data_IF_565837692811
#
_entry.id   IF_565837692811
#
_cell.length_a   1.000
_cell.length_b   1.000
_cell.length_c   1.000
_cell.angle_alpha   90.00
_cell.angle_beta   90.00
_cell.angle_gamma   90.00
#
_symmetry.space_group_name_H-M   'P 1'
#
loop_
_entity.id
_entity.type
_entity.pdbx_description
1 polymer ?
#
# COMPACT_ATOMS: atom_id res chain seq x y z
N UNK A 1 28.00 21.94 38.52
CA UNK A 1 28.56 21.19 37.12
C UNK A 1 28.12 21.45 35.84
N UNK A 2 28.29 22.31 35.42
CA UNK A 2 28.57 22.78 33.76
C UNK A 2 28.93 21.86 32.84
N UNK A 3 28.14 21.44 31.91
CA UNK A 3 28.75 20.56 30.98
C UNK A 3 28.59 21.92 29.63
N UNK A 4 29.60 22.32 28.79
CA UNK A 4 29.44 23.14 27.63
C UNK A 4 28.67 22.72 26.24
N UNK A 5 29.12 24.12 26.11
CA UNK A 5 28.63 24.22 24.66
C UNK A 5 29.58 23.10 23.32
N UNK A 6 28.44 23.35 22.27
CA UNK A 6 29.26 22.60 21.26
C UNK A 6 28.89 23.67 19.85
N UNK A 7 29.92 24.43 20.02
CA UNK A 7 30.02 25.36 18.30
C UNK A 7 31.04 24.60 17.65
N UNK A 8 30.66 24.90 16.27
CA UNK A 8 31.32 24.52 14.88
C UNK A 8 30.93 23.48 14.11
N UNK A 9 29.97 23.44 13.48
CA UNK A 9 30.11 22.40 12.11
C UNK A 9 30.17 23.82 10.76
N UNK A 10 31.13 23.97 10.20
CA UNK A 10 31.83 24.47 9.10
C UNK A 10 30.79 24.37 7.53
N UNK A 11 30.06 25.33 7.02
CA UNK A 11 29.64 24.46 6.24
C UNK A 11 30.49 25.26 5.33
N UNK A 12 31.25 24.86 4.48
CA UNK A 12 32.02 25.26 2.79
C UNK A 12 32.66 23.75 2.28
N UNK A 13 31.38 23.60 0.85
CA UNK A 13 31.57 22.63 0.32
C UNK A 13 31.38 23.76 -1.26
N UNK A 14 32.23 23.90 -1.88
CA UNK A 14 32.29 24.49 -2.74
C UNK A 14 32.94 23.44 -4.17
N UNK A 15 32.30 22.24 -4.23
CA UNK A 15 33.11 21.61 -5.47
C UNK A 15 32.58 22.11 -6.78
N UNK A 16 33.61 22.94 -7.75
CA UNK A 16 33.15 23.33 -9.07
C UNK A 16 33.22 21.98 -9.76
N UNK A 17 32.38 21.45 -10.81
CA UNK A 17 32.36 20.42 -11.67
C UNK A 17 32.69 21.14 -12.71
N UNK A 18 33.99 20.83 -13.20
CA UNK A 18 34.36 21.11 -14.65
C UNK A 18 34.73 19.66 -15.47
N UNK A 19 33.76 19.45 -16.65
CA UNK A 19 33.78 18.01 -17.29
C UNK A 19 34.82 18.16 -18.33
N UNK A 20 35.63 17.76 -18.63
CA UNK A 20 37.03 17.34 -19.51
C UNK A 20 36.06 16.99 -20.71
N UNK A 21 35.96 17.68 -21.77
CA UNK A 21 35.84 17.61 -23.17
C UNK A 21 36.88 16.51 -23.73
N UNK A 22 36.76 15.52 -24.15
CA UNK A 22 37.97 14.50 -24.71
C UNK A 22 37.53 14.00 -26.27
N UNK A 23 37.79 14.62 -27.10
CA UNK A 23 37.74 14.16 -28.53
C UNK A 23 38.18 13.28 -28.66
N UNK A 24 36.92 12.64 -29.70
CA UNK A 24 37.49 11.49 -29.74
C UNK A 24 38.13 10.63 -31.19
N UNK A 25 39.02 10.57 -31.17
CA UNK A 25 40.02 9.86 -31.98
C UNK A 25 39.66 8.65 -32.99
N UNK A 26 39.36 8.42 -34.13
CA UNK A 26 38.99 7.28 -34.76
C UNK A 26 40.38 5.92 -34.43
N UNK A 27 39.41 5.20 -33.61
CA UNK A 27 40.05 3.59 -34.01
C UNK A 27 39.74 2.68 -34.90
N UNK A 28 40.98 1.61 -35.21
CA UNK A 28 40.75 1.15 -36.80
C UNK A 28 39.34 -0.30 -35.93
N UNK A 29 38.93 -0.66 -37.33
CA UNK A 29 37.69 -2.01 -37.30
C UNK A 29 38.55 -3.04 -36.60
N UNK A 30 37.36 -3.35 -35.68
CA UNK A 30 37.36 -4.89 -34.69
C UNK A 30 37.38 -6.24 -35.82
N UNK A 31 38.64 -6.61 -35.81
CA UNK A 31 38.95 -8.04 -36.15
C UNK A 31 37.77 -8.80 -35.60
N UNK A 32 37.03 -9.71 -36.21
CA UNK A 32 35.59 -10.17 -36.37
C UNK A 32 36.53 -11.86 -35.46
N UNK A 33 36.58 -11.51 -33.96
CA UNK A 33 36.60 -12.71 -33.33
C UNK A 33 35.50 -13.28 -32.73
N UNK A 34 35.63 -14.61 -33.26
CA UNK A 34 34.12 -15.68 -33.11
C UNK A 34 34.28 -16.13 -31.59
N UNK A 35 32.84 -15.42 -31.34
CA UNK A 35 31.72 -15.86 -30.28
C UNK A 35 32.05 -16.54 -29.51
N UNK A 36 32.63 -17.09 -28.69
CA UNK A 36 32.67 -18.41 -27.85
C UNK A 36 31.01 -19.14 -27.74
N UNK A 37 30.94 -20.22 -27.90
CA UNK A 37 29.77 -20.98 -27.59
C UNK A 37 29.22 -20.47 -26.39
N UNK A 38 27.95 -19.54 -26.31
CA UNK A 38 27.22 -19.00 -25.42
C UNK A 38 26.92 -20.53 -24.33
N UNK A 39 27.39 -20.92 -23.10
CA UNK A 39 27.19 -21.49 -22.05
C UNK A 39 25.73 -21.17 -22.04
N UNK A 40 25.04 -22.08 -21.53
CA UNK A 40 23.29 -21.79 -21.51
C UNK A 40 23.52 -21.45 -19.68
N UNK A 41 23.91 -20.78 -19.44
CA UNK A 41 23.16 -19.82 -18.22
C UNK A 41 21.75 -20.54 -17.54
N UNK A 42 22.22 -21.83 -16.29
CA UNK A 42 20.89 -22.17 -16.21
C UNK A 42 20.57 -20.97 -15.04
N UNK A 43 19.30 -20.70 -15.72
CA UNK A 43 18.37 -19.51 -15.47
C UNK A 43 17.81 -20.02 -14.13
N UNK A 44 17.88 -19.87 -12.80
CA UNK A 44 17.17 -20.03 -11.78
C UNK A 44 16.15 -19.41 -12.00
N UNK A 45 15.20 -19.78 -11.97
CA UNK A 45 13.71 -19.54 -11.45
C UNK A 45 13.49 -18.19 -10.51
N UNK A 46 13.16 -16.90 -10.73
CA UNK A 46 12.51 -15.81 -10.30
C UNK A 46 11.83 -16.62 -9.17
N UNK A 47 11.60 -16.29 -7.53
CA UNK A 47 10.40 -16.60 -6.93
C UNK A 47 9.01 -16.60 -7.80
N UNK A 48 8.96 -15.68 -8.42
CA UNK A 48 7.60 -15.59 -9.03
C UNK A 48 6.92 -16.30 -9.96
N UNK A 49 8.23 -17.18 -10.55
CA UNK A 49 7.76 -18.14 -11.79
C UNK A 49 7.08 -19.04 -11.41
N UNK A 50 5.82 -18.88 -11.94
CA UNK A 50 4.63 -20.09 -11.61
C UNK A 50 4.42 -20.73 -12.76
N UNK A 51 4.59 -21.62 -12.41
CA UNK A 51 4.52 -23.10 -14.21
C UNK A 51 2.49 -23.56 -13.80
N UNK A 52 1.85 -23.08 -14.47
CA UNK A 52 0.36 -24.26 -14.35
C UNK A 52 0.18 -25.17 -14.59
N UNK A 53 0.06 -26.59 -13.89
CA UNK A 53 0.07 -27.50 -13.97
C UNK A 53 -1.89 -27.92 -14.67
N UNK A 54 -1.29 -28.34 -15.98
CA UNK A 54 -2.54 -28.56 -16.65
C UNK A 54 -3.43 -29.67 -16.42
N UNK A 55 -2.99 -30.70 -16.01
CA UNK A 55 -3.13 -32.36 -15.96
C UNK A 55 -3.10 -32.69 -14.65
N UNK A 56 -4.01 -33.77 -14.15
CA UNK A 56 -3.61 -34.90 -12.60
C UNK A 56 -2.21 -35.41 -13.16
N UNK A 57 -2.39 -36.13 -14.40
CA UNK A 57 -0.74 -36.77 -14.56
C UNK A 57 0.21 -36.23 -14.42
N UNK A 58 0.42 -34.77 -14.02
CA UNK A 58 1.63 -34.20 -13.65
C UNK A 58 1.67 -34.12 -12.37
N UNK A 59 0.93 -34.82 -11.44
CA UNK A 59 0.89 -34.53 -10.52
C UNK A 59 1.29 -36.13 -9.75
N UNK A 60 2.25 -36.05 -8.82
CA UNK A 60 2.52 -37.21 -8.03
C UNK A 60 1.16 -37.76 -6.94
N UNK A 61 0.91 -39.32 -7.57
CA UNK A 61 -0.47 -39.60 -6.29
C UNK A 61 -0.33 -38.73 -4.82
N UNK A 62 0.27 -38.69 -4.55
CA UNK A 62 0.41 -37.75 -3.36
C UNK A 62 0.23 -36.32 -3.10
N UNK A 63 -0.12 -35.77 -4.19
CA UNK A 63 -0.15 -34.38 -4.10
C UNK A 63 -1.48 -33.65 -5.18
N UNK A 64 -2.42 -34.51 -4.41
CA UNK A 64 -3.67 -34.43 -5.14
C UNK A 64 -4.70 -33.05 -4.57
N UNK A 65 -4.29 -32.70 -3.73
CA UNK A 65 -4.54 -31.05 -2.66
C UNK A 65 -3.87 -30.68 -2.74
N UNK A 66 -4.10 -29.19 -2.51
CA UNK A 66 -2.89 -27.78 -1.87
C UNK A 66 -2.73 -27.99 -0.43
N UNK A 67 -1.04 -28.34 0.25
CA UNK A 67 -1.02 -27.87 1.28
C UNK A 67 -1.85 -26.97 2.04
N UNK A 68 -2.27 -26.15 1.59
CA UNK A 68 -2.28 -24.55 1.90
C UNK A 68 -3.95 -25.01 3.36
N UNK A 69 -4.79 -24.82 1.29
CA UNK A 69 -6.29 -24.39 1.79
C UNK A 69 -6.64 -26.14 1.85
N UNK A 70 -6.11 -26.48 1.64
CA UNK A 70 -6.47 -28.32 1.48
C UNK A 70 -7.51 -28.86 0.67
N UNK A 71 -8.07 -27.82 -0.43
CA UNK A 71 -8.69 -28.22 -1.57
C UNK A 71 -7.63 -28.98 -2.66
N UNK A 72 -8.70 -29.89 -3.52
CA UNK A 72 -8.41 -30.44 -4.17
C UNK A 72 -8.15 -30.20 -5.45
N UNK A 73 -7.15 -30.48 -6.08
CA UNK A 73 -6.62 -29.56 -7.45
C UNK A 73 -7.85 -30.12 -8.27
N UNK A 74 -7.83 -29.20 -9.48
CA UNK A 74 -9.24 -29.62 -10.21
C UNK A 74 -10.44 -29.51 -10.00
N UNK A 75 -10.25 -29.56 -8.65
CA UNK A 75 -12.19 -29.52 -8.45
C UNK A 75 -12.54 -28.23 -8.55
N UNK A 76 -14.01 -28.10 -8.16
CA UNK A 76 -14.53 -26.64 -8.70
C UNK A 76 -15.71 -26.99 -7.36
N UNK A 77 -15.26 -25.99 -6.44
CA UNK A 77 -15.95 -25.78 -5.16
C UNK A 77 -17.69 -24.80 -5.67
N UNK A 78 -18.41 -25.14 -4.80
CA UNK A 78 -19.39 -24.92 -5.21
C UNK A 78 -19.89 -23.26 -5.50
N UNK A 79 -19.36 -23.20 -4.54
CA UNK A 79 -19.46 -21.46 -4.53
C UNK A 79 -17.96 -20.73 -5.57
N UNK A 80 -17.01 -21.47 -6.02
CA UNK A 80 -15.63 -20.73 -6.10
C UNK A 80 -15.46 -21.36 -7.52
N UNK A 81 -13.70 -20.18 -7.96
CA UNK A 81 -13.46 -20.87 -9.59
C UNK A 81 -12.49 -22.27 -9.17
N UNK A 82 -12.38 -22.96 -9.99
CA UNK A 82 -11.79 -24.21 -9.99
C UNK A 82 -10.39 -24.46 -9.58
N UNK A 83 -9.99 -25.26 -8.73
CA UNK A 83 -8.99 -24.64 -8.53
C UNK A 83 -7.60 -25.20 -8.76
N UNK A 84 -7.16 -24.21 -9.40
CA UNK A 84 -5.75 -24.32 -10.40
C UNK A 84 -4.74 -24.85 -9.68
N UNK A 85 -3.90 -25.89 -10.01
CA UNK A 85 -2.73 -26.56 -9.28
C UNK A 85 -1.62 -25.44 -10.38
N UNK A 86 -0.78 -25.15 -9.57
CA UNK A 86 0.59 -23.93 -10.31
C UNK A 86 1.60 -24.74 -9.38
N UNK A 87 2.96 -25.04 -9.87
CA UNK A 87 4.40 -25.33 -9.70
C UNK A 87 5.36 -23.86 -9.83
N UNK A 88 6.01 -23.69 -8.53
CA UNK A 88 6.53 -22.63 -7.48
C UNK A 88 7.83 -23.16 -8.68
N UNK A 89 8.97 -21.97 -8.78
CA UNK A 89 10.44 -22.17 -8.93
C UNK A 89 10.78 -22.78 -8.09
N UNK A 90 10.62 -23.31 -6.85
CA UNK A 90 11.36 -24.45 -6.35
C UNK A 90 10.63 -25.78 -6.11
N UNK A 91 9.86 -26.02 -6.96
CA UNK A 91 8.89 -27.05 -7.45
C UNK A 91 7.94 -27.91 -6.89
N UNK A 92 7.79 -27.27 -5.97
CA UNK A 92 6.15 -27.26 -5.09
C UNK A 92 5.25 -27.05 -5.89
N UNK A 93 4.03 -27.73 -5.37
CA UNK A 93 3.00 -27.24 -6.18
C UNK A 93 2.09 -26.97 -5.04
N UNK A 94 1.02 -25.67 -5.19
CA UNK A 94 0.07 -24.94 -4.71
C UNK A 94 -1.22 -24.98 -5.32
N UNK A 95 -2.17 -24.59 -4.95
CA UNK A 95 -3.46 -23.83 -6.07
C UNK A 95 -3.10 -22.30 -5.93
N UNK A 96 -3.29 -21.64 -6.94
CA UNK A 96 -2.97 -20.36 -7.28
C UNK A 96 -3.05 -19.20 -6.58
N UNK A 97 -4.17 -19.39 -5.68
CA UNK A 97 -4.85 -18.55 -5.07
C UNK A 97 -3.96 -18.36 -3.65
N UNK A 98 -3.53 -19.26 -3.32
CA UNK A 98 -2.82 -19.55 -1.84
C UNK A 98 -1.60 -18.94 -2.73
N UNK A 99 -1.08 -19.64 -3.40
CA UNK A 99 0.63 -19.13 -3.42
C UNK A 99 0.89 -17.54 -3.73
N UNK A 100 -0.39 -16.67 -4.84
CA UNK A 100 -0.27 -15.40 -4.89
C UNK A 100 -0.51 -14.49 -3.95
N UNK A 101 -1.28 -15.15 -2.99
CA UNK A 101 -1.23 -14.47 -1.82
C UNK A 101 -0.11 -14.57 -0.63
N UNK A 102 0.65 -15.85 -0.92
CA UNK A 102 1.81 -15.70 -0.06
C UNK A 102 2.76 -15.05 -0.70
N UNK A 103 2.89 -15.16 -1.74
CA UNK A 103 3.97 -14.03 -2.60
C UNK A 103 3.84 -12.63 -2.50
N UNK A 104 2.43 -11.88 -2.33
CA UNK A 104 2.24 -11.02 -1.76
C UNK A 104 3.06 -10.39 -0.51
N UNK A 105 3.04 -11.66 0.63
CA UNK A 105 3.97 -11.32 1.94
C UNK A 105 5.25 -11.74 2.02
N UNK A 106 5.53 -12.77 1.22
CA UNK A 106 6.65 -13.76 1.55
C UNK A 106 7.33 -14.43 0.11
N UNK A 107 8.59 -14.26 -0.09
CA UNK A 107 9.03 -15.01 -1.55
C UNK A 107 9.84 -16.39 -1.13
N UNK A 108 9.12 -16.90 -0.06
CA UNK A 108 9.59 -17.93 0.42
C UNK A 108 8.87 -19.13 0.47
N UNK A 109 8.83 -20.32 0.22
CA UNK A 109 8.17 -21.31 0.03
C UNK A 109 7.41 -21.25 1.26
N UNK A 110 5.52 -22.08 1.00
CA UNK A 110 5.23 -21.80 2.42
C UNK A 110 5.49 -23.22 3.10
N UNK A 111 5.89 -24.53 2.64
CA UNK A 111 6.68 -25.34 3.39
C UNK A 111 8.11 -25.26 3.92
N UNK A 112 7.85 -25.63 5.19
CA UNK A 112 8.63 -24.86 6.52
C UNK A 112 10.10 -26.19 5.91
N UNK A 113 9.88 -27.04 5.82
CA UNK A 113 11.15 -28.05 4.96
C UNK A 113 11.55 -27.29 3.21
N UNK A 114 11.04 -26.47 2.93
CA UNK A 114 11.82 -25.91 1.53
C UNK A 114 12.89 -25.17 1.92
N UNK A 115 14.08 -24.92 1.53
CA UNK A 115 14.79 -24.74 2.01
C UNK A 115 15.95 -24.00 0.53
N UNK A 116 14.68 -23.91 -0.83
CA UNK A 116 14.92 -23.22 -1.60
C UNK A 116 15.13 -21.74 -1.73
N UNK A 117 16.39 -21.24 -1.72
CA UNK A 117 16.10 -20.14 -1.76
C UNK A 117 16.17 -19.26 -3.29
N UNK A 118 15.07 -18.76 -3.60
CA UNK A 118 15.27 -18.31 -4.68
C UNK A 118 15.17 -17.27 -5.53
N UNK A 119 16.37 -16.86 -6.15
CA UNK A 119 17.04 -14.92 -6.04
C UNK A 119 15.39 -14.37 -6.77
N UNK A 120 15.74 -13.26 -6.36
CA UNK A 120 15.02 -12.04 -7.05
C UNK A 120 15.88 -12.01 -8.20
N UNK A 121 14.62 -11.49 -9.33
CA UNK A 121 14.95 -11.11 -10.57
C UNK A 121 14.14 -9.77 -10.82
N UNK A 122 14.88 -8.65 -10.36
CA UNK A 122 14.03 -7.46 -10.93
C UNK A 122 14.01 -6.74 -12.17
N UNK A 123 15.43 -7.11 -12.89
CA UNK A 123 15.54 -6.53 -14.33
C UNK A 123 14.38 -7.53 -15.57
N UNK A 124 13.87 -8.53 -14.84
CA UNK A 124 13.51 -10.32 -15.67
C UNK A 124 12.05 -10.02 -15.17
N UNK A 125 11.65 -9.65 -14.01
CA UNK A 125 10.60 -9.68 -13.44
C UNK A 125 9.83 -8.69 -12.40
N UNK A 126 8.81 -8.43 -13.35
CA UNK A 126 8.10 -6.46 -12.87
C UNK A 126 7.49 -7.02 -11.63
N UNK A 127 6.64 -8.27 -10.73
CA UNK A 127 6.65 -8.37 -9.56
C UNK A 127 8.17 -8.84 -8.55
N UNK A 128 9.10 -9.35 -9.50
CA UNK A 128 10.43 -9.17 -8.42
C UNK A 128 11.21 -7.81 -8.08
N UNK A 129 10.73 -6.81 -9.20
CA UNK A 129 11.52 -5.21 -8.89
C UNK A 129 10.12 -4.62 -8.06
N UNK A 130 9.37 -4.89 -8.17
CA UNK A 130 8.15 -4.20 -6.98
C UNK A 130 8.29 -4.62 -5.75
N UNK A 131 8.14 -6.35 -5.66
CA UNK A 131 8.65 -6.93 -4.23
C UNK A 131 10.03 -6.19 -3.44
N UNK A 132 11.37 -6.41 -4.51
CA UNK A 132 12.34 -5.52 -4.20
C UNK A 132 12.17 -3.99 -3.69
N UNK A 133 11.45 -3.16 -4.45
CA UNK A 133 11.41 -1.89 -4.28
C UNK A 133 10.62 -1.56 -3.36
N UNK A 134 9.59 -2.61 -2.76
CA UNK A 134 8.69 -2.97 -1.18
C UNK A 134 9.77 -3.05 0.08
N UNK A 135 10.37 -4.07 -0.06
CA UNK A 135 10.87 -4.70 0.73
C UNK A 135 12.65 -4.44 0.78
N UNK A 136 13.20 -4.14 -0.13
CA UNK A 136 14.62 -3.48 0.28
C UNK A 136 14.92 -1.86 0.52
N UNK A 137 13.93 -1.35 0.06
CA UNK A 137 13.37 -0.03 1.49
C UNK A 137 13.55 -1.01 2.68
N UNK A 138 14.51 -0.58 3.47
CA UNK A 138 14.91 -1.92 4.51
C UNK A 138 14.34 -1.91 5.44
N UNK A 139 13.79 -3.28 6.53
CA UNK A 139 12.71 -3.35 6.88
C UNK A 139 12.22 -2.58 7.24
N UNK A 140 11.45 -1.87 6.73
CA UNK A 140 10.15 -0.73 7.25
C UNK A 140 10.33 -0.33 8.20
N UNK A 141 11.23 0.86 9.15
CA UNK A 141 10.13 1.29 10.53
C UNK A 141 9.23 0.51 10.77
N UNK A 142 8.14 0.44 11.39
CA UNK A 142 6.83 0.33 11.33
C UNK A 142 6.36 0.99 13.07
N UNK A 143 5.22 2.08 12.93
CA UNK A 143 4.67 2.35 14.53
C UNK A 143 3.53 1.25 14.71
N UNK A 144 2.99 1.05 16.15
CA UNK A 144 2.20 0.23 16.47
C UNK A 144 1.10 1.29 16.55
N UNK A 145 0.16 1.68 16.20
CA UNK A 145 -0.95 2.36 16.68
C UNK A 145 -1.28 1.81 18.34
N UNK A 146 -1.28 3.52 19.01
CA UNK A 146 -1.57 3.11 20.07
C UNK A 146 -2.59 4.66 20.45
N UNK A 147 -3.41 4.25 20.59
CA UNK A 147 -4.26 5.77 20.22
C UNK A 147 -4.66 6.60 21.06
N UNK A 148 -4.54 6.36 22.35
CA UNK A 148 -4.70 7.28 23.45
C UNK A 148 -3.38 8.29 23.42
N UNK A 149 -2.19 7.39 22.73
CA UNK A 149 -0.70 8.08 23.34
C UNK A 149 -0.33 9.07 22.10
N UNK A 150 -0.71 8.06 20.68
CA UNK A 150 -0.66 9.05 19.75
C UNK A 150 -1.77 10.70 19.92
N UNK A 151 -3.22 10.21 19.97
CA UNK A 151 -4.00 11.23 20.11
C UNK A 151 -3.41 12.48 20.94
N UNK A 152 -2.89 12.02 22.03
CA UNK A 152 -2.05 12.94 23.16
C UNK A 152 -0.90 13.54 22.26
N UNK A 153 0.30 12.93 21.53
CA UNK A 153 0.95 13.67 20.76
C UNK A 153 0.94 14.54 19.67
N UNK A 154 -0.33 13.83 19.02
CA UNK A 154 -0.66 14.98 17.65
C UNK A 154 -1.22 16.22 18.36
N UNK A 155 -1.72 16.41 19.48
CA UNK A 155 -2.50 17.25 20.19
C UNK A 155 -1.49 17.95 20.37
N UNK A 156 -0.61 17.77 21.18
CA UNK A 156 0.93 18.48 21.63
C UNK A 156 1.49 19.14 20.79
N UNK A 157 1.51 18.32 19.34
CA UNK A 157 1.98 18.85 18.12
C UNK A 157 1.34 19.51 17.69
N UNK A 158 0.07 19.77 17.50
CA UNK A 158 -0.85 21.07 16.61
C UNK A 158 -0.64 21.73 17.67
N UNK A 159 -1.23 21.88 18.89
CA UNK A 159 -0.66 23.17 19.99
C UNK A 159 0.10 23.44 19.78
N UNK A 160 1.72 23.28 19.64
CA UNK A 160 2.68 23.42 19.14
C UNK A 160 3.40 24.66 17.58
N UNK A 161 2.35 23.84 16.75
CA UNK A 161 2.26 24.87 15.23
C UNK A 161 1.48 25.81 15.32
N UNK A 162 0.50 26.01 16.65
CA UNK A 162 -0.85 26.84 15.89
C UNK A 162 0.04 28.44 17.10
N UNK A 163 1.09 28.19 18.00
CA UNK A 163 1.61 29.26 18.30
C UNK A 163 2.55 29.39 18.03
N UNK A 164 3.34 29.17 16.70
CA UNK A 164 4.43 29.46 15.91
C UNK A 164 3.66 30.53 15.42
N UNK A 165 2.62 29.98 14.67
CA UNK A 165 2.06 30.39 13.63
C UNK A 165 0.27 30.59 13.64
N UNK A 166 -0.34 31.57 13.74
CA UNK A 166 -1.98 32.06 13.73
C UNK A 166 -2.92 31.12 12.42
N UNK A 167 -2.07 30.45 11.43
CA UNK A 167 -2.86 30.10 10.31
C UNK A 167 -3.44 28.94 10.53
N UNK A 168 -2.30 28.30 11.54
CA UNK A 168 -2.80 27.12 12.23
C UNK A 168 -3.87 26.55 13.42
N UNK A 169 -3.79 27.93 13.82
CA UNK A 169 -4.92 28.11 15.11
C UNK A 169 -6.36 27.81 14.63
N UNK A 170 -7.08 26.57 14.92
CA UNK A 170 -8.26 26.00 15.06
C UNK A 170 -8.93 26.95 15.73
N UNK A 171 -10.65 26.64 15.58
CA UNK A 171 -11.58 27.27 16.49
C UNK A 171 -11.60 25.78 17.16
N UNK A 172 -12.63 26.18 18.06
CA UNK A 172 -13.17 25.04 18.93
C UNK A 172 -13.59 23.69 18.51
N UNK A 173 -14.25 24.96 17.31
CA UNK A 173 -15.31 23.65 17.05
C UNK A 173 -14.63 22.92 15.58
N UNK A 174 -14.25 23.54 15.12
CA UNK A 174 -13.29 22.52 14.18
C UNK A 174 -12.43 21.54 15.08
N UNK A 175 -11.54 21.75 15.87
CA UNK A 175 -10.45 21.16 16.69
C UNK A 175 -11.51 19.88 16.81
N UNK A 176 -12.67 20.24 18.11
CA UNK A 176 -13.58 19.08 18.37
C UNK A 176 -13.49 17.91 17.12
N UNK A 177 -14.00 18.36 15.98
CA UNK A 177 -14.19 17.59 14.78
C UNK A 177 -12.99 16.87 14.10
N UNK A 178 -11.94 17.59 14.18
CA UNK A 178 -10.76 16.77 14.04
C UNK A 178 -10.52 15.79 14.48
N UNK A 179 -10.14 16.27 16.60
CA UNK A 179 -9.83 15.12 17.05
C UNK A 179 -10.74 13.62 17.32
N UNK A 180 -12.46 14.12 16.73
CA UNK A 180 -12.79 12.89 16.79
C UNK A 180 -12.79 12.09 16.01
N UNK A 181 -12.57 12.68 14.46
CA UNK A 181 -12.03 11.65 13.52
C UNK A 181 -10.37 11.30 14.08
N UNK A 182 -9.67 12.00 14.48
CA UNK A 182 -8.35 11.21 14.75
C UNK A 182 -8.68 10.05 15.63
N UNK A 183 -9.07 10.54 16.76
CA UNK A 183 -9.70 9.04 17.72
C UNK A 183 -9.80 8.17 16.87
N UNK A 184 -11.22 8.38 16.72
CA UNK A 184 -12.13 7.22 16.11
C UNK A 184 -11.81 6.17 15.04
N UNK A 185 -10.22 7.26 13.91
CA UNK A 185 -9.60 5.96 13.00
C UNK A 185 -8.78 5.86 14.21
N UNK A 186 -7.81 6.27 15.34
CA UNK A 186 -7.00 5.56 15.75
C UNK A 186 -7.16 4.14 16.31
N UNK A 187 -8.56 4.24 17.14
CA UNK A 187 -9.10 3.41 17.91
C UNK A 187 -9.37 2.14 17.15
N UNK A 188 -10.06 2.60 15.77
CA UNK A 188 -10.60 1.53 14.94
C UNK A 188 -9.20 0.61 14.59
N UNK A 189 -8.05 1.23 14.28
CA UNK A 189 -6.66 0.08 13.94
C UNK A 189 -5.47 0.37 15.42
N UNK A 190 -6.30 0.44 16.14
CA UNK A 190 -5.31 0.07 17.70
C UNK A 190 -4.49 -0.90 17.68
N UNK A 191 -3.44 -0.96 17.69
CA UNK A 191 -2.36 -2.38 18.14
C UNK A 191 -2.33 -2.87 16.50
N UNK A 192 -2.65 -2.37 14.90
CA UNK A 192 -2.10 -2.43 14.22
C UNK A 192 -0.69 -1.68 14.07
N UNK A 193 -0.20 -2.55 12.57
CA UNK A 193 1.17 -2.15 12.52
C UNK A 193 1.15 -0.85 11.15
N UNK A 194 1.48 0.19 10.76
CA UNK A 194 1.77 1.47 9.93
C UNK A 194 2.74 1.70 9.79
N UNK A 195 3.23 2.30 8.47
CA UNK A 195 4.52 3.13 7.99
C UNK A 195 3.65 4.52 8.20
N UNK A 196 4.88 5.12 8.21
CA UNK A 196 4.33 6.71 8.61
C UNK A 196 3.32 7.02 7.66
N UNK A 197 3.90 6.83 6.31
CA UNK A 197 2.73 6.88 4.81
C UNK A 197 1.52 6.80 5.54
N UNK A 198 1.16 5.42 5.93
CA UNK A 198 0.43 4.73 5.71
C UNK A 198 -0.90 5.38 6.73
N UNK A 199 -0.19 5.34 7.98
CA UNK A 199 -1.02 6.61 9.47
C UNK A 199 -0.81 7.58 8.93
N UNK A 200 -0.29 8.43 8.16
CA UNK A 200 -0.53 9.62 8.07
C UNK A 200 -1.55 9.67 6.72
N UNK A 201 -2.04 8.88 5.64
CA UNK A 201 -3.58 8.89 4.73
C UNK A 201 -4.51 8.60 5.74
N UNK A 202 -4.07 7.31 6.46
CA UNK A 202 -5.02 6.86 7.39
C UNK A 202 -5.87 8.27 8.51
N UNK A 203 -5.05 8.81 8.91
CA UNK A 203 -5.67 10.15 9.86
C UNK A 203 -6.28 11.21 9.32
N UNK A 204 -5.97 11.34 7.34
CA UNK A 204 -6.03 12.30 6.93
C UNK A 204 -7.49 12.63 6.55
N UNK A 205 -8.55 13.44 7.10
CA UNK A 205 -10.01 13.67 7.03
C UNK A 205 -10.49 13.59 5.81
N UNK A 206 -9.12 14.06 4.82
CA UNK A 206 -10.12 14.38 3.33
C UNK A 206 -9.39 13.78 2.40
N UNK A 207 -8.70 12.38 2.95
CA UNK A 207 -8.25 11.00 1.42
C UNK A 207 -9.57 10.35 1.11
N UNK A 208 -9.86 9.98 2.22
CA UNK A 208 -11.06 8.37 2.72
C UNK A 208 -12.77 9.31 2.67
N UNK A 209 -12.67 10.27 2.31
CA UNK A 209 -14.01 10.97 2.23
C UNK A 209 -14.57 10.47 0.47
N UNK A 210 -16.20 10.42 1.07
CA UNK A 210 -16.70 9.91 -0.78
C UNK A 210 -17.06 11.34 -1.23
N UNK A 211 -17.28 12.26 -0.34
CA UNK A 211 -18.05 13.75 -0.85
C UNK A 211 -16.74 14.78 -0.39
N UNK A 212 -16.07 15.47 -1.00
CA UNK A 212 -14.93 15.99 -0.29
C UNK A 212 -15.28 17.31 -0.34
N UNK A 213 -16.44 17.86 -0.61
CA UNK A 213 -16.93 19.11 -0.52
C UNK A 213 -17.57 19.48 0.57
N UNK A 214 -18.44 18.31 0.65
CA UNK A 214 -19.24 17.95 2.40
C UNK A 214 -18.33 17.89 3.55
N UNK A 215 -16.87 16.84 3.03
CA UNK A 215 -15.83 17.28 4.26
C UNK A 215 -15.60 18.91 4.88
N UNK A 216 -15.06 19.50 3.45
CA UNK A 216 -14.75 20.58 3.51
C UNK A 216 -15.58 21.18 4.61
N UNK A 217 -16.54 21.60 4.33
CA UNK A 217 -17.88 22.42 5.06
C UNK A 217 -18.04 21.61 6.10
N UNK A 218 -17.78 20.05 6.69
CA UNK A 218 -17.60 19.51 7.90
C UNK A 218 -16.66 20.28 8.68
N UNK A 219 -15.38 20.12 8.46
CA UNK A 219 -14.42 20.46 8.91
C UNK A 219 -14.40 21.85 8.82
N UNK A 220 -14.61 22.97 7.85
CA UNK A 220 -14.48 24.38 8.01
C UNK A 220 -12.72 24.70 7.21
N UNK A 221 -12.85 25.66 6.23
CA UNK A 221 -12.32 26.24 5.34
C UNK A 221 -11.02 26.13 5.57
N UNK A 222 -10.83 26.62 7.12
CA UNK A 222 -9.21 26.95 7.51
C UNK A 222 -8.40 25.36 7.81
N UNK A 223 -9.32 24.30 7.88
CA UNK A 223 -8.51 23.23 7.65
C UNK A 223 -8.31 22.36 6.49
N UNK A 224 -8.85 22.63 5.52
CA UNK A 224 -8.92 23.00 4.33
C UNK A 224 -8.01 23.80 3.27
N UNK A 225 -7.50 24.75 3.69
CA UNK A 225 -6.73 25.76 3.29
C UNK A 225 -5.39 24.95 3.00
N UNK A 226 -4.80 25.11 1.77
CA UNK A 226 -3.22 24.90 1.19
C UNK A 226 -2.33 25.37 3.02
N UNK A 227 -1.04 24.76 3.09
CA UNK A 227 -0.41 25.29 3.54
C UNK A 227 0.44 26.97 3.17
N UNK A 228 0.75 27.51 4.02
CA UNK A 228 1.25 29.00 3.25
C UNK A 228 2.72 28.89 2.93
N UNK A 229 3.42 27.70 3.55
CA UNK A 229 4.68 27.35 2.95
C UNK A 229 4.87 26.48 2.68
N UNK A 230 4.58 25.76 1.82
CA UNK A 230 4.98 24.32 1.21
C UNK A 230 6.38 23.59 1.56
N UNK A 231 7.13 24.39 2.39
CA UNK A 231 9.07 23.75 2.42
C UNK A 231 8.59 23.69 4.06
N UNK A 232 7.64 24.02 4.88
CA UNK A 232 7.75 23.73 6.17
C UNK A 232 7.02 22.56 6.36
N UNK A 233 6.66 21.71 5.62
CA UNK A 233 6.30 20.11 5.75
C UNK A 233 7.19 19.80 4.84
N UNK A 234 7.86 18.28 5.18
CA UNK A 234 8.62 17.58 4.06
C UNK A 234 7.39 17.26 3.20
N UNK A 235 7.96 17.44 1.63
CA UNK A 235 7.73 17.51 0.19
C UNK A 235 6.64 15.75 0.50
N UNK A 236 5.41 15.71 -0.90
CA UNK A 236 4.53 14.40 -0.33
C UNK A 236 5.21 13.95 -1.23
N UNK A 237 5.21 12.84 -1.66
CA UNK A 237 5.14 11.97 -3.17
C UNK A 237 4.58 12.10 -4.06
N UNK A 238 3.86 13.04 -4.86
CA UNK A 238 3.19 13.21 -5.30
C UNK A 238 2.35 12.04 -6.11
N UNK A 239 0.84 11.02 -5.51
CA UNK A 239 0.19 10.93 -6.32
C UNK A 239 -0.46 11.78 -6.67
N UNK A 240 -0.86 11.84 -8.07
CA UNK A 240 -1.57 13.24 -8.82
C UNK A 240 -3.09 13.21 -8.38
N UNK A 241 -3.48 12.21 -8.03
CA UNK A 241 -4.76 12.06 -7.99
C UNK A 241 -5.13 12.10 -6.47
N UNK A 242 -4.66 12.58 -5.32
CA UNK A 242 -4.95 12.74 -4.09
C UNK A 242 -5.78 14.14 -3.89
N UNK A 243 -4.60 14.92 -4.06
CA UNK A 243 -4.83 16.38 -4.09
C UNK A 243 -4.07 16.95 -5.30
N UNK A 244 -4.91 17.96 -5.78
CA UNK A 244 -4.47 19.00 -7.18
C UNK A 244 -2.73 19.52 -7.00
N UNK A 245 -1.85 20.09 -7.86
CA UNK A 245 -0.73 20.43 -7.22
C UNK A 245 -0.98 21.70 -6.67
N UNK A 246 -0.43 21.53 -5.37
CA UNK A 246 -0.59 22.92 -4.06
C UNK A 246 -1.67 22.98 -3.41
N UNK A 247 -2.76 22.24 -3.95
CA UNK A 247 -3.82 22.32 -3.26
C UNK A 247 -4.15 21.12 -1.93
N UNK A 248 -2.86 20.18 -1.72
CA UNK A 248 -2.74 19.84 -0.58
C UNK A 248 -3.03 20.62 0.95
N UNK A 249 -4.56 20.07 1.52
CA UNK A 249 -4.30 20.63 2.64
C UNK A 249 -3.58 20.67 4.02
N UNK A 250 -3.25 21.80 4.10
CA UNK A 250 -1.81 21.81 5.44
C UNK A 250 -2.59 20.93 6.49
N UNK A 251 -3.65 20.65 6.69
CA UNK A 251 -3.60 19.31 8.20
C UNK A 251 -3.14 18.06 7.33
N UNK A 252 -3.36 18.00 6.13
CA UNK A 252 -2.83 16.81 5.52
C UNK A 252 -0.89 16.61 5.32
N UNK A 253 -0.81 17.58 5.52
CA UNK A 253 0.61 17.94 5.64
C UNK A 253 1.57 17.46 6.84
N UNK A 254 0.43 18.06 7.87
CA UNK A 254 0.99 18.13 9.27
C UNK A 254 0.98 16.43 9.35
N UNK A 255 -0.23 16.15 9.02
CA UNK A 255 -0.04 14.05 9.98
C UNK A 255 0.77 13.74 9.05
N UNK A 256 1.32 14.23 7.96
CA UNK A 256 2.64 13.15 6.93
C UNK A 256 4.00 13.65 7.96
N UNK A 257 3.88 15.13 8.17
CA UNK A 257 5.20 15.28 8.80
C UNK A 257 5.33 14.41 10.27
N UNK A 258 3.93 14.56 11.28
CA UNK A 258 4.03 14.10 12.42
C UNK A 258 4.26 12.75 12.36
N UNK A 259 3.48 11.86 11.50
CA UNK A 259 3.86 10.49 11.58
C UNK A 259 5.34 10.22 11.06
N UNK A 260 5.87 10.54 10.64
CA UNK A 260 7.17 10.64 9.70
C UNK A 260 8.18 10.85 11.53
N UNK A 261 8.13 11.82 12.14
CA UNK A 261 8.92 12.08 13.02
C UNK A 261 8.37 10.96 14.37
N UNK A 262 7.29 10.42 14.45
CA UNK A 262 7.01 9.79 15.70
C UNK A 262 7.11 8.42 15.16
N UNK A 263 7.39 7.82 14.03
CA UNK A 263 8.07 6.49 13.45
C UNK A 263 9.63 6.51 13.94
N UNK A 264 10.05 7.65 13.14
CA UNK A 264 11.83 7.87 13.47
C UNK A 264 12.17 7.89 15.29
N UNK A 265 10.69 8.21 15.95
CA UNK A 265 11.43 8.45 17.69
C UNK A 265 10.94 6.71 18.17
N UNK A 266 9.48 6.38 17.90
CA UNK A 266 8.79 5.61 18.13
C UNK A 266 8.65 4.07 17.08
N UNK A 267 9.02 4.51 15.76
CA UNK A 267 9.33 2.99 14.71
C UNK A 267 9.86 1.70 15.60
N UNK A 268 9.45 0.56 15.45
CA UNK A 268 10.12 -0.77 15.60
C UNK A 268 10.42 -1.40 14.25
N UNK A 269 11.58 -2.23 14.46
CA UNK A 269 12.16 -3.02 13.15
C UNK A 269 10.99 -4.24 13.27
N UNK A 270 9.72 -4.42 12.42
CA UNK A 270 9.22 -5.79 12.25
C UNK A 270 9.42 -6.45 11.12
N UNK A 271 10.00 -7.64 11.19
CA UNK A 271 9.86 -8.66 10.25
C UNK A 271 8.19 -8.96 10.13
N UNK A 272 7.19 -9.02 8.83
CA UNK A 272 6.12 -9.67 8.43
C UNK A 272 5.17 -8.42 8.93
N UNK A 273 4.66 -7.90 7.56
CA UNK A 273 3.88 -6.67 7.84
C UNK A 273 2.15 -6.96 8.54
N UNK A 274 2.02 -6.47 9.27
CA UNK A 274 0.45 -6.58 10.02
C UNK A 274 0.27 -7.53 10.40
N UNK A 275 0.71 -8.59 11.46
CA UNK A 275 0.49 -9.70 12.13
C UNK A 275 0.92 -9.50 13.81
N UNK A 276 0.06 -8.94 14.37
CA UNK A 276 -0.31 -9.60 15.82
C UNK A 276 -0.65 -8.62 17.08
N UNK A 277 -1.59 -8.41 17.28
CA UNK A 277 -2.07 -8.25 18.59
C UNK A 277 -3.90 -8.63 18.77
N UNK A 278 -3.80 -9.77 19.85
CA UNK A 278 -4.96 -10.62 20.22
C UNK A 278 -6.38 -10.01 19.74
N UNK A 279 -6.88 -10.49 18.73
CA UNK A 279 -8.63 -9.96 19.20
C UNK A 279 -9.27 -11.51 18.42
N UNK A 280 -10.52 -11.38 18.92
CA UNK A 280 -11.15 -12.73 19.05
C UNK A 280 -11.47 -13.26 17.18
N UNK A 281 -11.56 -14.10 16.85
CA UNK A 281 -11.87 -14.93 15.56
C UNK A 281 -12.68 -14.86 14.62
N UNK A 282 -13.47 -13.42 14.81
CA UNK A 282 -14.44 -12.75 13.69
C UNK A 282 -14.93 -11.51 13.00
N UNK A 283 -13.31 -11.20 13.57
CA UNK A 283 -13.21 -9.40 12.95
C UNK A 283 -12.40 -9.71 11.37
N UNK A 284 -12.94 -9.10 10.64
CA UNK A 284 -13.00 -8.78 8.78
C UNK A 284 -11.66 -8.20 9.41
N UNK A 285 -10.72 -8.38 8.91
CA UNK A 285 -9.12 -7.74 8.65
C UNK A 285 -9.74 -6.50 7.65
N UNK A 286 -10.65 -5.79 7.75
CA UNK A 286 -10.35 -4.50 6.19
C UNK A 286 -9.93 -3.79 6.45
N UNK A 287 -8.54 -3.91 5.84
CA UNK A 287 -7.72 -2.81 5.50
C UNK A 287 -8.45 -1.17 4.63
N UNK A 288 -8.49 -0.44 5.22
CA UNK A 288 -8.98 0.55 4.82
C UNK A 288 -8.89 0.91 3.45
N UNK A 289 -9.93 1.24 2.34
CA UNK A 289 -9.83 1.77 1.03
C UNK A 289 -9.64 3.26 1.02
N UNK A 290 -8.75 3.95 -0.22
CA UNK A 290 -8.90 5.46 -0.08
C UNK A 290 -10.38 5.39 -1.25
N UNK A 291 -10.35 5.09 -2.00
CA UNK A 291 -11.23 4.86 -3.23
C UNK A 291 -11.06 4.12 -4.12
N UNK A 292 -12.59 4.40 -4.85
CA UNK A 292 -13.21 3.37 -6.29
C UNK A 292 -11.86 3.86 -6.92
N UNK A 293 -11.27 3.34 -8.10
CA UNK A 293 -10.57 3.89 -9.31
C UNK A 293 -11.75 3.52 -10.87
N UNK A 294 -11.86 2.10 -10.68
CA UNK A 294 -12.99 1.57 -11.94
C UNK A 294 -13.93 0.28 -11.06
N UNK A 295 -14.84 0.08 -12.22
CA UNK A 295 -15.63 -0.82 -12.12
C UNK A 295 -15.55 -2.00 -13.12
N UNK A 296 -16.11 -3.30 -12.97
CA UNK A 296 -16.27 -4.48 -13.78
C UNK A 296 -17.19 -5.07 -13.80
N UNK A 297 -17.81 -5.63 -14.68
CA UNK A 297 -18.21 -6.67 -14.84
C UNK A 297 -18.06 -8.22 -14.62
N UNK A 298 -18.30 -9.08 -14.34
CA UNK A 298 -17.74 -10.31 -14.24
C UNK A 298 -18.66 -11.18 -14.89
N UNK A 299 -17.84 -12.76 -15.03
CA UNK A 299 -18.58 -13.56 -16.06
C UNK A 299 -20.22 -13.55 -15.54
N UNK A 300 -20.23 -13.68 -14.27
CA UNK A 300 -21.49 -14.23 -13.53
C UNK A 300 -22.53 -12.91 -13.38
N UNK A 301 -21.94 -11.50 -13.88
CA UNK A 301 -22.99 -10.59 -14.13
C UNK A 301 -22.80 -9.90 -13.07
N UNK A 302 -21.93 -10.11 -12.31
CA UNK A 302 -21.45 -9.26 -11.05
C UNK A 302 -20.81 -8.58 -11.04
N UNK A 303 -20.79 -7.22 -10.43
CA UNK A 303 -19.88 -6.22 -10.37
C UNK A 303 -18.68 -6.01 -9.62
N UNK A 304 -17.53 -6.00 -9.92
CA UNK A 304 -16.42 -6.27 -9.14
C UNK A 304 -15.99 -4.75 -9.44
N UNK A 305 -15.31 -4.12 -8.47
CA UNK A 305 -14.99 -2.20 -8.01
C UNK A 305 -13.11 -2.58 -8.20
N UNK A 306 -12.25 -1.72 -9.10
CA UNK A 306 -10.98 -1.58 -8.31
C UNK A 306 -10.65 -0.59 -7.91
N UNK A 307 -10.13 -1.21 -6.46
CA UNK A 307 -9.82 0.09 -5.32
C UNK A 307 -8.03 0.39 -5.13
N UNK A 308 -8.00 1.54 -5.10
CA UNK A 308 -6.94 1.93 -4.24
C UNK A 308 -7.16 1.94 -2.56
N UNK A 309 -6.14 0.88 -2.52
CA UNK A 309 -5.81 1.20 -0.60
C UNK A 309 -5.05 2.20 -0.25
N UNK A 310 -5.56 2.52 1.35
CA UNK A 310 -4.62 3.51 1.70
C UNK A 310 -3.36 3.41 2.17
N UNK A 311 -2.38 4.09 2.27
CA UNK A 311 -0.91 3.97 1.72
C UNK A 311 -0.22 3.07 0.54
N UNK A 312 0.48 2.68 0.78
CA UNK A 312 1.68 1.54 -0.40
C UNK A 312 1.31 0.25 -0.36
N UNK A 313 0.85 -0.42 1.46
CA UNK A 313 0.68 -1.42 1.17
C UNK A 313 0.32 -2.46 0.12
N UNK A 314 -0.97 -1.83 -0.06
CA UNK A 314 -1.65 -2.86 -0.97
C UNK A 314 -1.88 -1.87 -2.49
N UNK A 315 -1.55 -2.96 -3.77
CA UNK A 315 -1.82 -2.46 -4.99
C UNK A 315 -3.15 -2.51 -5.32
N UNK A 316 -3.67 -1.89 -5.53
CA UNK A 316 -4.96 -1.37 -6.37
C UNK A 316 -5.60 -3.05 -6.57
N UNK A 317 -6.48 -3.67 -6.59
CA UNK A 317 -7.00 -4.77 -6.45
C UNK A 317 -8.60 -4.58 -6.74
N UNK A 318 -9.18 -5.88 -7.12
CA UNK A 318 -10.65 -5.74 -7.83
C UNK A 318 -11.56 -6.22 -6.14
N UNK A 319 -12.23 -5.90 -5.84
CA UNK A 319 -13.06 -6.30 -4.48
C UNK A 319 -14.56 -6.46 -5.10
N UNK A 320 -15.18 -7.24 -4.37
CA UNK A 320 -16.70 -7.35 -4.45
C UNK A 320 -17.52 -6.08 -4.06
N UNK A 321 -18.78 -5.97 -3.78
CA UNK A 321 -19.50 -4.98 -3.16
C UNK A 321 -20.21 -5.46 -1.86
N UNK A 322 -19.79 -6.66 -1.30
CA UNK A 322 -19.80 -6.54 0.17
C UNK A 322 -18.92 -6.33 0.39
N UNK A 323 -17.84 -5.74 -0.15
CA UNK A 323 -16.16 -5.54 0.95
C UNK A 323 -15.83 -3.96 1.15
N UNK A 324 -16.92 -3.54 0.39
CA UNK A 324 -17.25 -1.34 0.26
C UNK A 324 -17.95 -1.17 1.42
N UNK A 325 -17.31 0.19 1.79
CA UNK A 325 -18.31 0.78 2.68
C UNK A 325 -20.09 1.22 1.53
N UNK A 326 -20.94 0.88 2.19
CA UNK A 326 -22.31 1.21 1.25
C UNK A 326 -22.09 2.53 0.70
N UNK A 327 -21.89 3.70 1.57
CA UNK A 327 -22.02 4.92 0.94
C UNK A 327 -20.90 5.34 0.18
N UNK A 328 -19.68 5.20 0.31
CA UNK A 328 -18.76 5.07 -0.70
C UNK A 328 -19.18 4.21 -2.20
N UNK A 329 -19.77 3.05 -2.08
CA UNK A 329 -20.04 2.59 -2.73
C UNK A 329 -21.60 3.02 -4.12
N UNK A 330 -22.52 3.43 -3.46
CA UNK A 330 -23.80 4.24 -3.81
C UNK A 330 -23.39 5.43 -4.25
N UNK A 331 -22.50 6.40 -3.90
CA UNK A 331 -22.14 7.44 -4.28
C UNK A 331 -21.10 6.84 -5.92
N UNK A 332 -20.48 6.21 -5.66
CA UNK A 332 -20.15 5.84 -7.11
C UNK A 332 -20.57 5.35 -8.41
N UNK A 333 -21.62 4.43 -7.59
CA UNK A 333 -22.54 3.53 -8.40
C UNK A 333 -23.33 4.80 -9.19
N UNK A 334 -23.73 6.05 -8.23
CA UNK A 334 -24.74 7.08 -9.35
C UNK A 334 -23.87 7.50 -9.93
N UNK A 335 -22.73 7.57 -9.69
CA UNK A 335 -21.91 8.69 -10.73
C UNK A 335 -21.44 8.19 -11.41
N UNK A 336 -21.26 6.53 -12.13
CA UNK A 336 -21.13 5.73 -13.28
C UNK A 336 -21.90 5.50 -13.67
N UNK A 337 -23.81 5.87 -13.56
CA UNK A 337 -24.99 5.49 -13.92
C UNK A 337 -24.95 3.29 -13.41
N UNK A 338 -24.07 2.99 -12.53
CA UNK A 338 -24.54 1.86 -12.00
C UNK A 338 -25.53 1.54 -11.10
N UNK A 339 -26.43 2.47 -11.01
CA UNK A 339 -28.03 2.31 -10.33
C UNK A 339 -28.71 1.68 -11.13
N UNK A 340 -28.72 -0.21 -11.27
CA UNK A 340 -29.64 -0.56 -11.50
C UNK A 340 -31.31 -0.09 -11.23
N UNK A 341 -31.64 0.32 -12.25
CA UNK A 341 -32.90 0.45 -12.18
C UNK A 341 -34.00 -0.73 -11.91
N UNK A 342 -33.89 -0.99 -10.59
CA UNK A 342 -34.74 -1.73 -9.92
C UNK A 342 -35.91 -2.08 -11.18
N UNK A 343 -36.00 -3.13 -11.57
CA UNK A 343 -37.10 -3.29 -12.81
C UNK A 343 -38.10 -3.12 -12.19
N UNK A 344 -38.88 -2.10 -12.54
CA UNK A 344 -40.34 -1.44 -12.04
C UNK A 344 -41.39 -2.81 -11.91
N UNK A 345 -41.63 -2.92 -10.68
CA UNK A 345 -42.63 -4.30 -10.43
C UNK A 345 -43.71 -3.68 -11.25
N UNK A 346 -44.36 -4.55 -12.74
CA UNK A 346 -45.66 -4.26 -13.28
C UNK A 346 -46.30 -4.33 -12.18
N UNK A 347 -47.16 -3.74 -11.62
CA UNK A 347 -47.98 -3.58 -10.43
C UNK A 347 -49.52 -4.47 -11.30
N UNK A 348 -49.79 -5.25 -11.52
CA UNK A 348 -50.77 -5.96 -12.32
C UNK A 348 -51.56 -5.08 -11.94
N UNK A 349 -52.48 -4.14 -13.21
CA UNK A 349 -53.84 -3.80 -13.06
C UNK A 349 -54.60 -5.04 -13.31
N UNK A 350 -55.59 -4.75 -12.37
CA UNK A 350 -56.78 -5.67 -12.23
C UNK A 350 -58.12 -5.48 -13.24
#
# INVERSE_FOLDING_TARGET
MPFPYFENISTEFTGKWTSSRKRRAALPEPVQSELPPKRKKTIVPCPHAMTIVRSTRQLAAEKTQCSICLEEYFSTPVDREKVIPVKMGCGHIFCRECIEMQLSCSTTCPLPWCEANLPLQPDDCKLCASWQQDHTAAASMVVTVRAKEMLGSIKDALDRLALDDDHFRLSKVETSRLFTHVRDSLERFEWQFHTATDLAELLDPFLRVVDVDAAREHYGSKLCAPALHASRFSPREHYPDDYPPHGEPWIAAFFRQWAGEYEQENGEMKEGWGVWAKKTEQDCWEWPFKRIMAHKTNKDGQVEYLVKWVGQRYFPSWVQKKQLDPAARKMYDEAHGLVMNAPKRKIPTT
#
